data_IF_819914757816
#
_entry.id   IF_819914757816
#
_cell.length_a   1.000
_cell.length_b   1.000
_cell.length_c   1.000
_cell.angle_alpha   90.00
_cell.angle_beta   90.00
_cell.angle_gamma   90.00
#
_symmetry.space_group_name_H-M   'P 1'
#
loop_
_entity.id
_entity.type
_entity.pdbx_description
1 polymer ?
#
# COMPACT_ATOMS: atom_id res chain seq x y z
N UNK A 1 0.64 -9.20 -8.48
CA UNK A 1 1.98 -9.51 -9.57
C UNK A 1 3.06 -8.72 -9.51
N UNK A 2 4.24 -8.79 -8.90
CA UNK A 2 5.05 -8.46 -8.38
C UNK A 2 6.25 -8.04 -10.08
N UNK A 3 6.09 -7.07 -10.52
CA UNK A 3 6.67 -6.61 -11.80
C UNK A 3 7.71 -6.40 -11.49
N UNK A 4 8.43 -6.60 -10.23
CA UNK A 4 10.28 -6.29 -10.48
C UNK A 4 10.45 -4.69 -10.02
N UNK A 5 9.37 -4.14 -9.87
CA UNK A 5 9.40 -2.54 -9.68
C UNK A 5 9.74 -2.14 -8.70
N UNK A 6 10.83 -0.94 -8.13
CA UNK A 6 11.46 -0.48 -7.17
C UNK A 6 10.54 0.92 -6.57
N UNK A 7 9.70 0.84 -6.08
CA UNK A 7 9.30 2.14 -5.33
C UNK A 7 10.35 2.54 -4.76
N UNK A 8 10.59 4.51 -4.58
CA UNK A 8 11.26 4.81 -4.04
C UNK A 8 10.37 6.50 -3.08
N UNK A 9 11.28 6.69 -2.19
CA UNK A 9 10.54 8.20 -1.70
C UNK A 9 9.75 8.34 -0.45
N UNK A 10 9.00 9.04 0.44
CA UNK A 10 8.20 9.13 1.37
C UNK A 10 7.30 8.20 1.19
N UNK A 11 6.73 7.60 2.44
CA UNK A 11 5.48 6.56 1.89
C UNK A 11 4.60 7.04 1.38
N UNK A 12 3.95 8.31 1.45
CA UNK A 12 3.12 9.00 0.85
C UNK A 12 3.58 8.93 -1.09
N UNK A 13 4.75 8.81 -1.20
CA UNK A 13 5.38 8.84 -2.59
C UNK A 13 5.06 7.48 -3.38
N UNK A 14 5.54 6.12 -2.16
CA UNK A 14 5.67 5.20 -2.74
C UNK A 14 3.69 4.45 -2.25
N UNK A 15 3.00 5.21 -2.11
CA UNK A 15 1.65 4.48 -2.29
C UNK A 15 0.74 5.02 -3.24
N UNK A 16 1.59 6.06 -3.86
CA UNK A 16 0.65 7.16 -4.97
C UNK A 16 1.27 6.32 -6.25
N UNK A 17 2.91 5.56 -5.79
CA UNK A 17 3.28 4.53 -7.16
C UNK A 17 2.94 3.51 -7.30
N UNK A 18 2.71 2.98 -6.16
CA UNK A 18 1.72 1.88 -6.47
C UNK A 18 -0.30 2.00 -6.45
N UNK A 19 -1.08 3.27 -6.61
CA UNK A 19 -1.87 3.49 -6.86
C UNK A 19 -1.81 4.03 -8.68
N UNK A 20 -0.74 4.29 -8.80
CA UNK A 20 -0.72 4.48 -10.11
C UNK A 20 -0.43 3.39 -11.34
N UNK A 21 -0.34 2.98 -10.68
CA UNK A 21 -0.11 1.12 -11.98
C UNK A 21 -1.45 0.29 -11.30
N UNK A 22 -2.22 0.36 -10.40
CA UNK A 22 -3.27 -0.12 -10.18
C UNK A 22 -4.26 -0.07 -10.89
N UNK A 23 -5.01 -1.20 -11.57
CA UNK A 23 -6.23 -1.17 -11.88
C UNK A 23 -7.05 -0.85 -11.54
N UNK A 24 -8.55 -0.13 -11.72
CA UNK A 24 -10.03 0.25 -11.70
C UNK A 24 -10.01 1.31 -10.32
N UNK A 25 -8.79 1.88 -9.86
CA UNK A 25 -8.27 2.53 -8.42
C UNK A 25 -8.47 4.21 -8.58
N UNK A 26 -8.61 4.32 -9.89
CA UNK A 26 -8.51 5.68 -10.27
C UNK A 26 -8.98 6.74 -9.61
N UNK A 27 -10.36 6.59 -9.40
CA UNK A 27 -11.59 7.67 -8.43
C UNK A 27 -11.32 7.23 -7.28
N UNK A 28 -9.77 6.80 -6.60
CA UNK A 28 -9.78 6.44 -5.15
C UNK A 28 -8.85 7.87 -4.24
N UNK A 29 -9.14 8.43 -3.83
CA UNK A 29 -8.41 9.14 -2.10
C UNK A 29 -7.24 8.28 -2.06
N UNK A 30 -6.38 8.80 -1.75
CA UNK A 30 -4.95 7.89 -0.93
C UNK A 30 -5.31 7.01 -0.36
N UNK A 31 -5.99 7.55 0.89
CA UNK A 31 -6.71 6.80 1.91
C UNK A 31 -7.96 6.14 1.63
N UNK A 32 -8.65 5.62 0.83
CA UNK A 32 -9.21 5.00 0.31
C UNK A 32 -8.39 3.81 -0.50
N UNK A 33 -7.67 4.19 -1.13
CA UNK A 33 -6.56 2.94 -2.08
C UNK A 33 -5.99 2.86 -1.10
N UNK A 34 -5.36 3.20 0.50
CA UNK A 34 -4.72 2.58 1.34
C UNK A 34 -5.87 1.34 1.77
N UNK A 35 -7.10 1.54 2.06
CA UNK A 35 -8.44 0.73 2.22
C UNK A 35 -8.61 -0.61 1.50
N UNK A 36 -8.51 -0.09 0.15
CA UNK A 36 -8.23 -0.93 -0.80
C UNK A 36 -7.29 -1.96 -0.79
N UNK A 37 -6.06 -1.73 -0.40
CA UNK A 37 -5.25 -2.65 -0.52
C UNK A 37 -4.85 -3.50 0.43
N UNK A 38 -5.43 -2.66 1.69
CA UNK A 38 -5.83 -3.69 2.74
C UNK A 38 -6.91 -4.90 2.68
N UNK A 39 -8.22 -4.48 1.83
CA UNK A 39 -8.96 -5.50 1.79
C UNK A 39 -8.37 -6.83 1.06
N UNK A 40 -8.06 -6.53 -0.24
CA UNK A 40 -7.02 -6.95 -1.96
C UNK A 40 -6.16 -7.77 -0.79
N UNK A 41 -5.35 -7.51 -0.14
CA UNK A 41 -4.00 -7.83 0.60
C UNK A 41 -5.08 -9.51 1.94
N UNK A 42 -5.51 -9.03 2.49
CA UNK A 42 -5.90 -10.15 3.00
C UNK A 42 -6.87 -11.32 1.95
N UNK A 43 -8.17 -10.64 1.25
CA UNK A 43 -8.68 -11.24 0.18
C UNK A 43 -7.76 -12.29 -0.24
N UNK A 44 -7.02 -11.62 -1.33
CA UNK A 44 -6.18 -12.36 -2.03
C UNK A 44 -4.52 -13.21 -1.91
N UNK A 45 -4.01 -12.18 -0.57
CA UNK A 45 -2.94 -12.76 -0.34
C UNK A 45 -3.16 -13.72 1.03
N UNK A 46 -4.54 -13.41 1.67
CA UNK A 46 -4.20 -14.20 3.10
C UNK A 46 -3.75 -13.22 3.89
N UNK A 47 -3.20 -11.95 4.03
CA UNK A 47 -2.43 -11.13 4.91
C UNK A 47 -2.98 -10.00 5.50
N UNK A 48 -3.32 -10.44 6.79
CA UNK A 48 -3.96 -9.26 7.38
C UNK A 48 -2.69 -7.80 7.41
N UNK A 49 -3.03 -6.72 7.29
CA UNK A 49 -2.51 -5.51 7.26
C UNK A 49 -2.96 -4.65 7.99
N UNK A 50 -2.23 -4.60 9.76
CA UNK A 50 -3.02 -3.44 10.36
C UNK A 50 -2.52 -2.50 10.22
N UNK A 51 -3.47 -1.51 9.17
CA UNK A 51 -2.89 -0.23 9.43
C UNK A 51 -3.71 0.95 10.04
N UNK A 52 -2.31 1.81 10.42
CA UNK A 52 -3.39 3.15 11.77
C UNK A 52 -3.12 3.90 10.56
N UNK A 53 -3.55 5.50 11.31
CA UNK A 53 -4.07 6.40 11.42
C UNK A 53 -4.90 6.87 11.15
N UNK A 54 -5.16 8.61 11.31
CA UNK A 54 -6.09 9.45 11.20
C UNK A 54 -5.53 10.55 9.71
N UNK A 55 -4.35 10.49 9.40
CA UNK A 55 -4.13 11.32 8.01
C UNK A 55 -3.96 10.42 6.79
N UNK A 56 -3.73 10.63 5.48
CA UNK A 56 -3.11 9.72 4.42
C UNK A 56 -1.78 9.74 4.67
N UNK A 57 -1.45 10.41 5.32
CA UNK A 57 0.46 10.37 5.79
C UNK A 57 0.63 9.17 6.01
N UNK A 58 0.08 9.13 8.01
CA UNK A 58 -0.22 8.36 8.46
C UNK A 58 -0.60 6.70 8.14
N UNK A 59 -1.54 6.94 7.50
CA UNK A 59 -2.19 5.82 7.18
C UNK A 59 -0.96 5.23 5.85
N UNK A 60 -0.34 6.35 4.85
CA UNK A 60 0.19 5.02 3.61
C UNK A 60 2.01 4.73 4.39
N UNK A 61 2.04 5.66 5.50
CA UNK A 61 3.73 5.05 6.20
C UNK A 61 3.46 3.43 7.16
N UNK A 62 2.15 3.33 7.84
CA UNK A 62 1.72 2.30 8.20
C UNK A 62 1.23 1.26 7.16
N UNK A 63 1.37 1.73 6.08
CA UNK A 63 0.87 0.45 4.92
C UNK A 63 1.87 0.04 4.90
N UNK A 64 2.86 0.55 4.42
CA UNK A 64 4.10 0.19 3.99
C UNK A 64 5.27 -0.28 5.10
N UNK A 65 5.29 0.49 6.07
CA UNK A 65 6.03 -0.80 7.35
C UNK A 65 4.77 -2.04 7.29
N UNK A 66 3.40 -2.29 7.11
CA UNK A 66 2.67 -3.79 7.46
C UNK A 66 3.55 -4.37 6.42
N UNK A 67 3.33 -4.16 4.95
CA UNK A 67 3.79 -4.56 3.92
C UNK A 67 5.52 -4.99 4.07
N UNK A 68 6.40 -4.39 4.63
CA UNK A 68 7.35 -4.68 5.21
C UNK A 68 7.63 -5.86 6.17
N UNK A 69 6.58 -6.00 7.14
CA UNK A 69 6.56 -6.46 8.22
C UNK A 69 6.09 -8.44 8.10
N UNK A 70 4.92 -8.16 6.82
CA UNK A 70 4.72 -9.17 6.58
C UNK A 70 5.18 -9.97 5.06
N UNK A 71 6.21 -9.19 4.96
CA UNK A 71 7.01 -9.83 3.65
C UNK A 71 6.55 -9.31 2.22
N UNK A 72 5.24 -8.59 1.73
CA UNK A 72 4.52 -8.10 1.06
C UNK A 72 5.37 -7.58 0.09
N UNK A 73 6.54 -6.75 0.51
CA UNK A 73 7.79 -5.75 0.04
C UNK A 73 9.00 -5.88 0.83
N UNK A 74 9.82 -5.97 0.11
CA UNK A 74 11.51 -6.05 1.25
C UNK A 74 12.33 -4.40 0.72
N UNK A 75 12.70 -4.22 1.78
CA UNK A 75 14.02 -2.79 1.68
C UNK A 75 15.31 -3.49 0.90
N UNK A 76 15.66 -2.41 -0.12
CA UNK A 76 16.67 -2.55 -0.62
C UNK A 76 17.25 -1.59 -0.60
#
# INVERSE_FOLDING_TARGET
>A
MRDGRVLQGTAVQIVKGMQDIAFGVERLSLGEYVDWVVANALRFESVALRVQGATDEEKAASLVDEMLRTGLATRK
#
